data_IF_263809825670
#
_entry.id   IF_263809825670
#
_cell.length_a   1.000
_cell.length_b   1.000
_cell.length_c   1.000
_cell.angle_alpha   90.00
_cell.angle_beta   90.00
_cell.angle_gamma   90.00
#
_symmetry.space_group_name_H-M   'P 1'
#
loop_
_entity.id
_entity.type
_entity.pdbx_description
1 polymer ?
#
# COMPACT_ATOMS: atom_id res chain seq x y z
N UNK A 1 -10.30 6.72 32.32
CA UNK A 1 -9.23 6.35 31.47
C UNK A 1 -9.38 6.83 29.97
N UNK A 2 -8.68 7.89 29.37
CA UNK A 2 -9.17 8.11 28.09
C UNK A 2 -7.63 7.30 27.64
N UNK A 3 -8.50 6.73 26.31
CA UNK A 3 -7.80 5.56 25.52
C UNK A 3 -7.82 6.55 24.15
N UNK A 4 -6.72 6.37 23.37
CA UNK A 4 -6.07 7.69 22.26
C UNK A 4 -6.94 6.35 21.00
N UNK A 5 -7.04 7.10 19.98
CA UNK A 5 -7.31 5.98 18.96
C UNK A 5 -6.09 5.56 18.47
N UNK A 6 -5.61 6.41 18.20
CA UNK A 6 -4.32 5.96 16.91
C UNK A 6 -2.76 6.58 18.29
N UNK A 7 -1.97 6.20 19.24
CA UNK A 7 -1.09 7.10 20.12
C UNK A 7 0.39 6.35 19.80
N UNK A 8 0.46 7.57 18.41
CA UNK A 8 1.43 7.28 17.97
C UNK A 8 2.71 7.68 18.27
N UNK A 9 2.88 8.51 19.44
CA UNK A 9 3.59 8.92 20.89
C UNK A 9 4.16 8.19 21.29
N UNK A 10 3.51 7.05 21.88
CA UNK A 10 4.05 5.59 22.30
C UNK A 10 5.18 4.97 21.43
N UNK A 11 5.25 4.58 19.64
CA UNK A 11 6.46 4.42 18.97
C UNK A 11 7.25 5.19 18.96
N UNK A 12 6.78 6.65 18.99
CA UNK A 12 7.81 7.78 18.83
C UNK A 12 9.04 7.63 20.34
N UNK A 13 8.08 7.37 21.56
CA UNK A 13 8.85 7.75 23.02
C UNK A 13 9.41 6.01 23.09
N UNK A 14 9.94 5.33 21.98
CA UNK A 14 10.18 3.72 22.28
C UNK A 14 11.79 4.32 21.28
N UNK A 15 11.49 4.81 20.52
CA UNK A 15 12.63 5.12 19.86
C UNK A 15 13.27 6.33 19.48
N UNK A 16 12.62 6.86 20.57
CA UNK A 16 12.94 8.35 20.20
C UNK A 16 14.50 9.00 20.37
N UNK A 17 15.66 7.97 20.40
CA UNK A 17 17.14 8.46 20.38
C UNK A 17 17.35 8.33 19.00
N UNK A 18 16.95 6.93 18.19
CA UNK A 18 17.75 6.62 17.09
C UNK A 18 16.89 8.15 15.82
N UNK A 19 15.00 8.17 16.71
CA UNK A 19 14.73 9.01 15.29
C UNK A 19 14.86 10.50 15.33
N UNK A 20 15.70 11.15 16.16
CA UNK A 20 16.40 12.33 16.66
C UNK A 20 17.28 12.42 16.24
N UNK A 21 17.92 11.06 16.30
CA UNK A 21 19.78 11.33 15.56
C UNK A 21 19.52 11.05 14.08
N UNK A 22 18.21 10.07 13.66
CA UNK A 22 18.56 10.21 12.44
C UNK A 22 17.93 11.26 11.16
N UNK A 23 16.96 12.51 12.00
CA UNK A 23 16.36 13.39 11.54
C UNK A 23 17.60 14.27 11.68
N UNK A 24 17.94 14.67 12.97
CA UNK A 24 18.93 15.77 12.88
C UNK A 24 20.62 15.30 11.44
N UNK A 25 20.67 14.48 11.55
CA UNK A 25 21.64 13.51 10.54
C UNK A 25 21.53 14.51 9.59
N UNK A 26 19.82 13.74 8.77
CA UNK A 26 19.50 13.63 7.51
C UNK A 26 19.46 15.62 7.21
N UNK A 27 18.89 16.86 8.46
CA UNK A 27 19.13 18.16 8.51
C UNK A 27 20.26 18.38 8.11
N UNK A 28 21.27 17.87 8.95
CA UNK A 28 22.88 18.74 8.86
C UNK A 28 23.64 18.06 7.48
N UNK A 29 22.83 16.94 6.73
CA UNK A 29 23.39 16.69 5.16
C UNK A 29 23.17 17.64 4.58
N UNK A 30 21.76 18.32 4.44
CA UNK A 30 21.46 19.68 3.67
C UNK A 30 20.98 18.67 2.31
N UNK A 31 20.44 17.17 1.90
CA UNK A 31 20.04 16.66 1.17
C UNK A 31 19.17 15.90 1.68
N UNK A 32 17.67 16.41 0.86
CA UNK A 32 16.75 15.91 1.68
C UNK A 32 15.60 15.47 0.65
N UNK A 33 16.06 14.95 -0.68
CA UNK A 33 15.56 14.06 -1.79
C UNK A 33 16.42 13.85 -2.41
N UNK A 34 15.65 12.01 -2.41
CA UNK A 34 16.50 11.17 -3.12
C UNK A 34 18.34 11.05 -2.85
N UNK A 35 17.89 10.95 -1.07
CA UNK A 35 19.82 10.88 -1.39
C UNK A 35 20.02 9.85 -0.38
N UNK A 36 20.87 9.60 0.14
CA UNK A 36 21.62 8.51 0.78
C UNK A 36 20.98 7.70 1.76
N UNK A 37 19.76 8.31 2.70
CA UNK A 37 18.63 7.67 3.60
C UNK A 37 17.61 7.29 2.80
N UNK A 38 17.21 7.19 1.44
CA UNK A 38 16.15 6.57 0.65
C UNK A 38 16.84 5.51 -0.16
N UNK A 39 18.12 5.85 -0.44
CA UNK A 39 18.84 4.58 -1.28
C UNK A 39 18.85 3.49 -0.14
N UNK A 40 18.99 4.06 1.20
CA UNK A 40 19.61 2.69 2.21
C UNK A 40 18.37 2.36 2.77
N UNK A 41 17.49 3.02 2.90
CA UNK A 41 15.72 2.23 2.91
C UNK A 41 15.58 1.10 2.45
N UNK A 42 15.48 1.59 0.57
CA UNK A 42 14.77 0.90 -0.46
C UNK A 42 15.96 -0.62 -0.53
N UNK A 43 17.20 -0.27 -0.42
CA UNK A 43 18.01 -1.43 -0.13
C UNK A 43 17.72 -2.36 1.02
N UNK A 44 17.73 -1.83 2.24
CA UNK A 44 17.08 -2.66 3.11
C UNK A 44 15.79 -3.31 3.37
N UNK A 45 14.63 -2.63 2.64
CA UNK A 45 13.43 -2.65 2.62
C UNK A 45 13.10 -4.08 1.65
N UNK A 46 13.70 -3.83 0.54
CA UNK A 46 13.85 -4.91 -1.06
C UNK A 46 14.53 -6.12 -0.07
N UNK A 47 15.57 -5.94 0.64
CA UNK A 47 16.34 -7.22 1.33
C UNK A 47 15.25 -8.05 2.49
N UNK A 48 14.49 -6.90 2.90
CA UNK A 48 13.37 -7.56 4.08
C UNK A 48 12.75 -8.30 3.57
N UNK A 49 11.64 -8.46 2.60
CA UNK A 49 10.44 -8.45 1.58
C UNK A 49 11.29 -9.58 0.62
N UNK A 50 12.64 -9.86 0.18
CA UNK A 50 13.23 -10.66 -0.25
C UNK A 50 12.74 -10.46 -1.90
N UNK A 51 12.79 -9.14 -1.90
CA UNK A 51 12.31 -8.52 -3.70
C UNK A 51 13.95 -8.16 -4.27
N UNK A 52 14.15 -8.46 -5.19
CA UNK A 52 15.25 -7.70 -6.09
C UNK A 52 15.26 -6.34 -6.11
N UNK A 53 14.27 -5.48 -5.96
CA UNK A 53 14.69 -3.97 -5.88
C UNK A 53 13.50 -3.33 -4.77
N UNK A 54 13.59 -2.11 -4.59
CA UNK A 54 12.08 -1.15 -3.30
C UNK A 54 12.66 -0.04 -4.06
N UNK A 55 11.22 0.45 -4.47
CA UNK A 55 11.41 2.74 -5.19
C UNK A 55 10.44 3.00 -4.07
N UNK A 56 11.12 3.95 -3.63
CA UNK A 56 10.11 5.12 -2.40
C UNK A 56 9.57 6.07 -3.35
N UNK A 57 8.12 5.98 -3.01
CA UNK A 57 7.38 6.73 -3.36
C UNK A 57 6.69 7.66 -2.54
N UNK A 58 6.17 8.88 -3.07
CA UNK A 58 5.77 10.04 -2.21
C UNK A 58 4.56 9.16 -1.22
N UNK A 59 3.99 8.12 -1.60
CA UNK A 59 2.65 7.79 -0.88
C UNK A 59 2.14 6.96 -1.19
N UNK A 60 1.12 5.84 -0.47
CA UNK A 60 0.57 4.51 -1.22
C UNK A 60 -0.15 4.86 -2.22
N UNK A 61 -1.11 5.83 -2.47
CA UNK A 61 -1.34 5.77 -3.81
C UNK A 61 -0.41 5.90 -5.06
N UNK A 62 0.56 6.87 -5.16
CA UNK A 62 1.17 6.92 -6.05
C UNK A 62 1.72 5.38 -5.96
N UNK A 63 2.55 4.70 -4.96
CA UNK A 63 2.62 3.22 -4.89
C UNK A 63 1.62 2.13 -5.67
N UNK A 64 0.68 2.26 -5.66
CA UNK A 64 -0.73 1.61 -6.19
C UNK A 64 -0.84 2.02 -7.70
N UNK A 65 -0.72 3.20 -8.43
CA UNK A 65 -0.93 3.81 -9.61
C UNK A 65 0.60 3.29 -10.47
N UNK A 66 1.72 3.62 -9.77
CA UNK A 66 2.94 3.06 -10.74
C UNK A 66 3.22 1.29 -10.53
N UNK A 67 2.64 1.24 -9.76
CA UNK A 67 2.47 -0.57 -9.76
C UNK A 67 1.82 -1.22 -10.80
N UNK A 68 0.27 -0.06 -10.93
CA UNK A 68 -0.40 -0.69 -11.89
C UNK A 68 0.06 0.08 -13.13
N UNK A 69 0.84 0.87 -14.06
CA UNK A 69 1.26 1.49 -14.78
C UNK A 69 2.29 0.90 -15.31
N UNK A 70 3.44 0.06 -14.14
CA UNK A 70 4.56 -0.64 -14.41
C UNK A 70 3.85 -2.05 -15.23
N UNK A 71 2.81 -2.43 -14.64
CA UNK A 71 2.50 -3.71 -15.40
C UNK A 71 1.49 -3.43 -16.24
N UNK A 72 1.23 -2.50 -17.14
CA UNK A 72 0.64 -2.01 -18.45
C UNK A 72 -0.65 -1.87 -18.07
N UNK A 73 -1.28 -1.71 -17.16
CA UNK A 73 -2.62 -1.94 -17.22
C UNK A 73 -3.44 -0.30 -16.72
N UNK A 74 -4.21 0.32 -17.82
CA UNK A 74 -4.36 1.61 -18.13
C UNK A 74 -6.47 1.37 -18.65
N UNK A 75 -6.43 2.84 -19.20
CA UNK A 75 -7.66 2.76 -19.76
C UNK A 75 -8.32 1.56 -20.38
N UNK A 76 -9.60 1.04 -19.85
CA UNK A 76 -10.19 0.36 -20.49
C UNK A 76 -10.07 -1.20 -19.90
N UNK A 77 -9.03 -1.09 -18.78
CA UNK A 77 -8.85 -2.28 -17.88
C UNK A 77 -9.53 -1.86 -16.50
N UNK A 78 -9.99 -3.17 -16.10
CA UNK A 78 -10.30 -3.29 -14.80
C UNK A 78 -9.57 -3.52 -13.35
N UNK A 79 -9.79 -2.95 -12.73
CA UNK A 79 -8.97 -3.62 -11.42
C UNK A 79 -10.08 -4.11 -10.24
N UNK A 80 -9.94 -4.80 -9.60
CA UNK A 80 -10.95 -5.60 -8.56
C UNK A 80 -10.46 -5.18 -7.30
N UNK A 81 -11.20 -4.56 -6.75
CA UNK A 81 -11.04 -4.32 -5.14
C UNK A 81 -12.15 -4.18 -4.44
N UNK A 82 -11.75 -4.51 -2.78
CA UNK A 82 -12.94 -4.67 -2.01
C UNK A 82 -13.46 -3.10 -1.90
N UNK A 83 -15.23 -3.36 -1.73
CA UNK A 83 -15.75 -2.19 -1.49
C UNK A 83 -15.49 -1.30 0.02
N UNK A 84 -14.88 -2.26 1.03
CA UNK A 84 -14.63 -1.64 2.13
C UNK A 84 -13.38 -1.13 2.49
N UNK A 85 -12.39 -0.76 2.28
CA UNK A 85 -10.94 0.36 1.93
C UNK A 85 -10.86 1.58 2.20
N UNK A 86 -9.32 1.97 2.27
CA UNK A 86 -9.43 3.50 2.40
C UNK A 86 -9.07 3.97 1.05
N UNK A 87 -9.66 5.09 0.82
CA UNK A 87 -9.97 5.69 -0.65
C UNK A 87 -8.46 5.87 -1.17
N UNK A 88 -7.24 5.64 -0.98
CA UNK A 88 -6.38 5.34 -1.33
C UNK A 88 -6.21 4.52 -2.50
N UNK A 89 -6.85 3.49 -2.26
CA UNK A 89 -7.16 1.83 -2.77
C UNK A 89 -7.97 2.32 -4.35
N UNK A 90 -8.97 3.65 -4.60
CA UNK A 90 -9.85 3.31 -5.30
C UNK A 90 -9.01 4.67 -6.09
N UNK A 91 -8.27 5.59 -5.54
CA UNK A 91 -7.40 6.90 -6.28
C UNK A 91 -6.49 6.29 -7.21
N UNK A 92 -5.77 5.14 -6.44
CA UNK A 92 -4.36 4.61 -6.97
C UNK A 92 -5.00 4.15 -8.20
N UNK A 93 -5.89 2.92 -8.62
CA UNK A 93 -6.68 2.89 -9.62
C UNK A 93 -6.59 3.84 -10.70
N UNK A 94 -7.78 4.11 -10.00
CA UNK A 94 -8.66 5.43 -11.40
C UNK A 94 -6.83 6.56 -12.01
N UNK A 95 -6.62 6.64 -10.81
CA UNK A 95 -4.94 7.75 -11.37
C UNK A 95 -3.98 7.04 -12.36
N UNK A 96 -4.25 5.74 -12.49
CA UNK A 96 -3.42 4.38 -13.66
C UNK A 96 -4.42 4.55 -15.15
N UNK A 97 -5.48 5.07 -14.97
CA UNK A 97 -6.36 5.29 -15.69
C UNK A 97 -7.37 4.16 -15.81
N UNK A 98 -7.26 2.95 -14.87
CA UNK A 98 -8.18 1.43 -15.14
C UNK A 98 -9.16 1.95 -14.07
N UNK A 99 -10.55 0.70 -14.75
CA UNK A 99 -11.81 1.01 -13.59
C UNK A 99 -11.91 0.31 -12.60
N UNK A 100 -12.00 0.74 -11.64
CA UNK A 100 -12.10 0.04 -10.16
C UNK A 100 -13.56 -0.44 -9.96
N UNK A 101 -13.65 -1.99 -10.00
CA UNK A 101 -14.68 -2.92 -9.58
C UNK A 101 -14.51 -3.26 -8.53
N UNK A 102 -15.72 -2.85 -7.58
CA UNK A 102 -15.98 -2.61 -6.16
C UNK A 102 -16.64 -4.42 -6.34
N UNK A 103 -16.00 -5.41 -5.26
CA UNK A 103 -16.54 -6.37 -4.97
C UNK A 103 -16.26 -6.30 -3.11
N UNK A 104 -17.97 -6.91 -2.97
CA UNK A 104 -17.93 -6.76 -1.66
C UNK A 104 -16.93 -7.59 -0.27
N UNK A 105 -17.43 -7.54 0.95
CA UNK A 105 -16.29 -7.97 1.59
C UNK A 105 -17.05 -9.03 2.31
N UNK A 106 -16.43 -9.97 3.13
CA UNK A 106 -17.02 -10.74 4.14
C UNK A 106 -17.02 -9.99 5.78
N UNK A 107 -18.67 -10.41 6.09
CA UNK A 107 -18.57 -9.97 7.22
C UNK A 107 -18.36 -9.77 8.25
N UNK A 108 -17.72 -11.15 8.67
CA UNK A 108 -17.02 -11.72 9.79
C UNK A 108 -15.38 -10.73 9.84
N UNK A 109 -14.81 -10.59 8.62
CA UNK A 109 -13.50 -10.34 8.53
C UNK A 109 -13.09 -8.75 7.97
N UNK A 110 -14.17 -8.17 6.89
CA UNK A 110 -13.67 -7.10 6.60
C UNK A 110 -13.07 -6.98 5.59
N UNK A 111 -12.24 -8.40 4.67
CA UNK A 111 -11.31 -8.30 3.72
C UNK A 111 -12.38 -8.73 2.82
N UNK A 112 -11.87 -8.58 1.53
CA UNK A 112 -12.41 -8.75 0.34
C UNK A 112 -13.08 -10.67 0.31
N UNK A 113 -13.98 -10.56 0.00
CA UNK A 113 -14.63 -11.72 0.01
C UNK A 113 -14.29 -12.90 -1.44
N UNK A 114 -13.29 -13.95 -1.28
CA UNK A 114 -12.81 -14.50 -2.46
C UNK A 114 -14.13 -15.45 -3.33
N UNK A 115 -15.38 -15.72 -3.04
CA UNK A 115 -16.27 -16.43 -3.20
C UNK A 115 -17.29 -15.69 -4.37
N UNK A 116 -16.74 -14.00 -4.47
CA UNK A 116 -17.37 -12.97 -4.98
C UNK A 116 -16.87 -12.59 -5.97
N UNK A 117 -15.14 -13.22 -6.03
CA UNK A 117 -14.35 -12.21 -6.86
C UNK A 117 -14.96 -12.56 -8.29
N UNK A 118 -15.38 -14.42 -8.43
CA UNK A 118 -15.43 -14.94 -9.74
C UNK A 118 -16.67 -14.02 -10.86
N UNK A 119 -17.44 -13.96 -9.98
CA UNK A 119 -18.71 -13.53 -10.77
C UNK A 119 -18.18 -11.81 -11.17
N UNK A 120 -17.34 -10.92 -10.69
CA UNK A 120 -16.60 -9.74 -11.24
C UNK A 120 -15.66 -9.84 -12.03
N UNK A 121 -15.34 -10.75 -11.93
CA UNK A 121 -14.64 -10.63 -12.99
C UNK A 121 -14.58 -10.75 -14.86
N UNK A 122 -14.36 -10.24 -15.73
CA UNK A 122 -14.33 -9.77 -16.77
C UNK A 122 -13.41 -9.66 -17.69
N UNK A 123 -13.50 -9.92 -19.12
CA UNK A 123 -12.51 -10.00 -20.07
C UNK A 123 -11.66 -8.83 -20.32
N UNK A 124 -11.95 -7.63 -19.56
CA UNK A 124 -11.23 -6.41 -18.98
C UNK A 124 -10.95 -6.54 -17.47
N UNK A 125 -11.06 -7.16 -16.94
CA UNK A 125 -10.37 -7.71 -15.37
C UNK A 125 -8.67 -7.99 -16.14
N UNK A 126 -8.01 -7.21 -15.02
CA UNK A 126 -6.16 -7.69 -15.54
C UNK A 126 -5.30 -7.46 -13.91
N UNK A 127 -6.49 -7.15 -13.28
CA UNK A 127 -5.53 -7.39 -11.75
C UNK A 127 -6.76 -7.72 -10.74
N UNK A 128 -5.82 -7.77 -9.02
CA UNK A 128 -6.82 -7.41 -8.41
C UNK A 128 -6.29 -7.06 -7.03
N UNK A 129 -6.78 -5.93 -6.52
CA UNK A 129 -5.92 -4.97 -5.50
C UNK A 129 -6.51 -5.85 -4.08
N UNK A 130 -5.76 -6.76 -3.52
CA UNK A 130 -5.88 -7.14 -1.75
C UNK A 130 -5.67 -6.32 -1.01
N UNK A 131 -6.71 -5.96 0.14
CA UNK A 131 -6.10 -4.79 1.00
C UNK A 131 -6.23 -5.43 2.36
N UNK A 132 -5.20 -5.90 3.22
CA UNK A 132 -5.10 -6.48 4.29
C UNK A 132 -5.30 -5.33 4.91
N UNK A 133 -6.33 -5.09 5.56
CA UNK A 133 -7.20 -4.18 6.24
C UNK A 133 -7.00 -4.44 7.92
N UNK A 134 -6.60 -3.35 8.65
CA UNK A 134 -6.09 -2.95 9.88
C UNK A 134 -4.84 -4.43 10.13
N UNK A 135 -4.21 -4.40 9.32
CA UNK A 135 -3.22 -5.87 9.33
C UNK A 135 -3.27 -7.20 9.46
N UNK A 136 -5.02 -6.94 9.01
CA UNK A 136 -5.15 -8.62 9.10
C UNK A 136 -4.81 -9.12 7.26
N UNK A 137 -4.33 -10.44 6.85
CA UNK A 137 -4.12 -10.61 6.10
C UNK A 137 -5.36 -10.90 5.22
N UNK A 138 -5.42 -10.79 3.79
CA UNK A 138 -6.48 -11.75 2.80
C UNK A 138 -5.93 -12.67 2.42
N UNK A 139 -6.78 -14.03 2.60
CA UNK A 139 -6.83 -15.26 2.15
C UNK A 139 -6.58 -15.05 0.41
N UNK A 140 -5.22 -15.11 0.26
CA UNK A 140 -4.26 -15.04 -1.63
C UNK A 140 -4.73 -16.71 -1.94
N UNK A 141 -5.13 -17.80 -0.85
CA UNK A 141 -4.64 -18.83 -1.39
C UNK A 141 -6.29 -19.34 -2.13
N UNK A 142 -7.36 -18.36 -1.87
CA UNK A 142 -8.69 -18.74 -2.76
C UNK A 142 -9.16 -17.63 -3.53
N UNK A 143 -7.90 -16.51 -3.73
CA UNK A 143 -7.93 -15.81 -4.66
C UNK A 143 -7.80 -16.18 -5.97
#
# INVERSE_FOLDING_TARGET
MKIPFNPIINEYNQLETDINEAVINCLKSGWYVLGKHVETFETKFAKAMNTPYCIGVASGVDAITLILMGLGISKGDDVIVPAFTAFPSITGIQRAGATPVLVDVCSKTGLLDPTKIEKAITKDTKAILAVHLYGQCCDLTHM
#
